data_IF_905558085797
#
_entry.id   IF_905558085797
#
_cell.length_a   1.000
_cell.length_b   1.000
_cell.length_c   1.000
_cell.angle_alpha   90.00
_cell.angle_beta   90.00
_cell.angle_gamma   90.00
#
_symmetry.space_group_name_H-M   'P 1'
#
loop_
_entity.id
_entity.type
_entity.pdbx_description
1 polymer ?
#
# COMPACT_ATOMS: atom_id res chain seq x y z
N UNK A 1 -15.62 -16.76 2.25
CA UNK A 1 -15.22 -16.16 1.30
C UNK A 1 -13.79 -15.67 1.92
N UNK A 2 -12.96 -16.46 0.79
CA UNK A 2 -11.43 -15.83 1.33
C UNK A 2 -10.72 -14.64 0.88
N UNK A 3 -10.67 -14.12 1.63
CA UNK A 3 -10.53 -12.48 1.53
C UNK A 3 -9.23 -12.42 1.12
N UNK A 4 -8.79 -11.23 0.32
CA UNK A 4 -7.48 -10.99 -0.34
C UNK A 4 -6.79 -10.25 0.15
N UNK A 5 -6.47 -9.94 1.11
CA UNK A 5 -5.41 -9.51 1.64
C UNK A 5 -5.13 -10.89 3.26
N UNK A 6 -5.17 -12.02 3.41
CA UNK A 6 -5.25 -12.74 4.73
C UNK A 6 -3.95 -12.81 5.19
N UNK A 7 -2.94 -13.43 4.26
CA UNK A 7 -1.95 -13.62 5.13
C UNK A 7 -1.30 -12.69 5.76
N UNK A 8 -1.18 -11.28 5.79
CA UNK A 8 -1.22 -10.27 6.66
C UNK A 8 -1.88 -10.29 8.01
N UNK A 9 -2.89 -9.79 7.96
CA UNK A 9 -4.06 -9.52 8.78
C UNK A 9 -3.46 -10.33 9.87
N UNK A 10 -3.28 -11.50 10.77
CA UNK A 10 -2.87 -11.90 12.10
C UNK A 10 -1.49 -11.34 12.60
N UNK A 11 -0.72 -10.87 11.63
CA UNK A 11 0.53 -10.42 12.02
C UNK A 11 -0.19 -9.01 12.69
N UNK A 12 -1.14 -8.79 12.00
CA UNK A 12 -1.33 -7.15 12.30
C UNK A 12 -2.56 -7.65 13.26
N UNK A 13 -2.62 -8.42 13.74
CA UNK A 13 -3.95 -8.08 14.73
C UNK A 13 -5.22 -7.84 14.20
N UNK A 14 -5.54 -7.75 12.75
CA UNK A 14 -6.84 -7.42 12.49
C UNK A 14 -7.62 -8.50 12.51
N UNK A 15 -8.74 -8.77 12.90
CA UNK A 15 -10.13 -8.79 12.77
C UNK A 15 -10.65 -9.05 11.52
N UNK A 16 -11.85 -10.57 11.39
CA UNK A 16 -12.04 -10.75 10.11
C UNK A 16 -13.14 -9.88 9.81
N UNK A 17 -13.73 -9.17 10.74
CA UNK A 17 -14.73 -7.96 10.79
C UNK A 17 -14.56 -6.48 10.31
N UNK A 18 -13.01 -6.18 10.63
CA UNK A 18 -11.97 -5.10 9.92
C UNK A 18 -11.83 -5.13 8.91
N UNK A 19 -11.13 -6.58 8.68
CA UNK A 19 -10.59 -6.73 7.25
C UNK A 19 -11.94 -6.81 6.70
N UNK A 20 -13.36 -7.12 6.64
CA UNK A 20 -14.15 -7.25 5.83
C UNK A 20 -14.84 -5.67 5.22
N UNK A 21 -14.58 -4.92 6.31
CA UNK A 21 -14.74 -2.95 6.36
C UNK A 21 -13.87 -2.77 5.96
N UNK A 22 -12.63 -2.83 5.75
CA UNK A 22 -11.74 -2.43 4.94
C UNK A 22 -11.80 -3.00 3.02
N UNK A 23 -12.09 -4.42 2.81
CA UNK A 23 -11.88 -4.82 1.79
C UNK A 23 -13.47 -4.17 1.00
N UNK A 24 -14.32 -4.14 1.73
CA UNK A 24 -15.68 -3.15 1.20
C UNK A 24 -14.92 -2.10 1.10
N UNK A 25 -14.33 -1.18 1.87
CA UNK A 25 -14.05 0.01 1.52
C UNK A 25 -12.98 0.52 -0.03
N UNK A 26 -11.79 -0.47 0.14
CA UNK A 26 -11.32 -0.80 -0.90
C UNK A 26 -11.81 -0.61 -2.31
N UNK A 27 -12.61 -1.80 -2.05
CA UNK A 27 -13.43 -2.32 -3.55
C UNK A 27 -14.33 -1.50 -3.70
N UNK A 28 -15.37 -0.48 -2.88
CA UNK A 28 -15.94 0.56 -3.52
C UNK A 28 -15.24 1.64 -4.32
N UNK A 29 -13.87 1.94 -3.94
CA UNK A 29 -12.96 3.51 -4.30
C UNK A 29 -12.18 2.81 -5.74
N UNK A 30 -12.29 1.32 -5.57
CA UNK A 30 -11.38 0.83 -6.54
C UNK A 30 -12.41 0.50 -7.97
N UNK A 31 -13.74 0.04 -8.00
CA UNK A 31 -14.35 -0.03 -8.86
C UNK A 31 -15.02 1.60 -9.16
N UNK A 32 -14.70 2.73 -8.27
CA UNK A 32 -15.33 4.04 -8.79
C UNK A 32 -13.96 4.56 -9.71
N UNK A 33 -12.69 4.06 -9.67
CA UNK A 33 -11.39 4.52 -10.11
C UNK A 33 -10.57 4.24 -11.07
N UNK A 34 -10.35 3.95 -11.97
CA UNK A 34 -9.53 2.77 -12.80
C UNK A 34 -7.81 2.91 -12.67
N UNK A 35 -7.29 3.86 -11.60
CA UNK A 35 -5.91 4.06 -11.38
C UNK A 35 -5.80 3.14 -10.16
N UNK A 36 -6.89 2.93 -8.96
CA UNK A 36 -7.20 1.94 -7.75
C UNK A 36 -7.09 1.01 -8.11
N UNK A 37 -8.06 0.42 -8.99
CA UNK A 37 -8.61 -0.52 -9.86
C UNK A 37 -7.39 -1.73 -10.19
N UNK A 38 -6.64 -1.11 -11.01
CA UNK A 38 -5.60 -1.20 -11.91
C UNK A 38 -3.92 -1.81 -10.55
N UNK A 39 -3.59 -0.78 -9.69
CA UNK A 39 -3.06 -0.77 -8.25
C UNK A 39 -3.66 -2.50 -7.55
N UNK A 40 -4.44 -2.45 -7.71
CA UNK A 40 -5.31 -3.65 -6.61
C UNK A 40 -4.90 -4.72 -7.27
N UNK A 41 -5.19 -5.09 -8.84
CA UNK A 41 -4.82 -5.98 -9.94
C UNK A 41 -3.23 -6.13 -9.74
N UNK A 42 -2.80 -5.43 -9.91
CA UNK A 42 -1.10 -5.42 -9.65
C UNK A 42 -0.54 -5.77 -8.46
N UNK A 43 -1.03 -5.73 -7.03
CA UNK A 43 -1.18 -6.36 -5.52
C UNK A 43 -1.60 -7.91 -6.15
N UNK A 44 -2.52 -8.30 -6.37
CA UNK A 44 -3.18 -9.46 -6.91
C UNK A 44 -2.10 -10.27 -7.49
N UNK A 45 -1.44 -9.71 -8.36
CA UNK A 45 -0.75 -10.43 -9.56
C UNK A 45 0.51 -11.36 -8.66
N UNK A 46 1.31 -10.87 -7.49
CA UNK A 46 2.17 -10.62 -7.04
C UNK A 46 1.93 -12.26 -6.09
N UNK A 47 0.68 -12.56 -5.69
CA UNK A 47 0.46 -13.80 -4.91
C UNK A 47 -0.07 -15.03 -6.19
N UNK A 48 -0.74 -14.38 -6.99
CA UNK A 48 -1.40 -15.16 -8.30
C UNK A 48 0.13 -15.97 -9.16
N UNK A 49 1.47 -15.03 -9.42
CA UNK A 49 2.56 -15.41 -9.76
C UNK A 49 2.92 -16.03 -9.11
N UNK A 50 3.49 -15.84 -7.68
CA UNK A 50 4.01 -16.94 -6.51
C UNK A 50 3.56 -18.05 -6.61
N UNK A 51 2.10 -18.37 -6.99
CA UNK A 51 1.75 -19.72 -6.87
C UNK A 51 1.14 -20.41 -8.40
N UNK A 52 2.16 -19.68 -9.32
CA UNK A 52 2.14 -20.00 -10.83
C UNK A 52 0.48 -20.24 -11.54
N UNK A 53 -0.02 -19.33 -10.71
CA UNK A 53 -1.37 -19.15 -11.85
C UNK A 53 -1.28 -18.21 -12.88
N UNK A 54 -0.39 -17.00 -12.71
CA UNK A 54 -0.44 -15.94 -13.27
C UNK A 54 1.39 -16.17 -13.80
N UNK A 55 1.62 -15.53 -15.28
CA UNK A 55 2.85 -15.46 -15.49
C UNK A 55 3.64 -14.38 -15.72
N UNK A 56 5.26 -14.21 -15.05
CA UNK A 56 5.74 -13.20 -14.66
C UNK A 56 4.97 -11.87 -14.84
N UNK A 57 5.30 -11.98 -16.48
CA UNK A 57 4.90 -10.61 -17.26
C UNK A 57 3.84 -9.92 -16.95
N UNK A 58 2.71 -10.70 -16.16
CA UNK A 58 1.11 -10.32 -15.77
C UNK A 58 1.48 -8.87 -15.03
N UNK A 59 2.41 -9.22 -14.18
CA UNK A 59 2.81 -7.93 -13.39
C UNK A 59 3.53 -6.19 -14.25
N UNK A 60 3.86 -6.99 -14.78
CA UNK A 60 4.60 -5.80 -15.86
C UNK A 60 3.69 -5.00 -17.16
N UNK A 61 2.80 -5.75 -16.61
CA UNK A 61 1.37 -5.19 -17.74
C UNK A 61 0.47 -4.51 -16.84
N UNK A 62 0.58 -5.15 -15.54
CA UNK A 62 -0.49 -4.58 -14.92
C UNK A 62 0.02 -2.99 -14.19
N UNK A 63 1.86 -3.40 -13.76
CA UNK A 63 2.23 -2.20 -13.80
C UNK A 63 2.34 -0.77 -14.50
N UNK A 64 2.36 -1.21 -15.91
CA UNK A 64 2.53 -0.29 -17.03
C UNK A 64 0.30 0.59 -17.06
N UNK A 65 -0.25 -0.10 -16.80
CA UNK A 65 -1.96 0.03 -16.32
C UNK A 65 -2.39 0.65 -15.71
N UNK A 66 -1.55 0.21 -14.40
CA UNK A 66 -1.70 1.12 -13.13
C UNK A 66 -1.07 2.56 -13.54
N UNK A 67 0.55 2.82 -13.88
CA UNK A 67 1.10 3.77 -14.17
C UNK A 67 0.33 5.54 -15.07
N UNK A 68 -0.18 4.31 -16.15
CA UNK A 68 -1.40 5.17 -17.09
C UNK A 68 -2.71 5.04 -16.86
N UNK A 69 -2.64 4.79 -15.95
CA UNK A 69 -3.94 5.30 -15.20
C UNK A 69 -4.16 6.37 -14.42
N UNK A 70 -2.93 6.33 -13.33
CA UNK A 70 -2.48 7.61 -12.21
C UNK A 70 -2.05 8.82 -13.45
N UNK A 71 -1.57 8.56 -13.90
CA UNK A 71 -0.78 9.67 -15.12
C UNK A 71 -2.34 10.24 -15.51
N UNK A 72 -3.20 9.84 -16.32
CA UNK A 72 -4.51 10.14 -16.29
C UNK A 72 -5.60 10.72 -15.58
N UNK A 73 -5.29 10.46 -14.80
CA UNK A 73 -6.09 10.66 -13.30
C UNK A 73 -5.40 11.83 -12.88
N UNK A 74 -4.48 12.09 -12.14
CA UNK A 74 -3.19 13.88 -12.15
C UNK A 74 -3.54 14.62 -13.33
N UNK A 75 -4.07 14.13 -14.64
CA UNK A 75 -4.46 15.54 -15.57
C UNK A 75 -5.74 16.02 -15.15
N UNK A 76 -7.02 15.33 -14.80
CA UNK A 76 -8.17 15.53 -13.77
C UNK A 76 -7.80 16.11 -12.69
N UNK A 77 -8.12 18.01 -12.41
CA UNK A 77 -7.99 17.90 -10.85
C UNK A 77 -9.07 17.58 -9.93
N UNK A 78 -10.39 17.26 -10.42
CA UNK A 78 -11.06 16.05 -9.67
C UNK A 78 -10.72 15.15 -9.10
N UNK A 79 -10.01 13.95 -10.23
CA UNK A 79 -9.60 12.88 -9.75
C UNK A 79 -8.00 12.97 -8.99
N UNK A 80 -7.07 13.73 -9.09
CA UNK A 80 -5.95 14.08 -9.05
C UNK A 80 -5.66 13.95 -7.40
N UNK A 81 -6.89 14.35 -6.94
CA UNK A 81 -6.67 14.04 -5.35
C UNK A 81 -7.26 13.25 -4.49
N UNK A 82 -8.42 13.27 -5.38
CA UNK A 82 -9.47 11.86 -4.86
C UNK A 82 -8.96 10.65 -4.19
N UNK A 83 -10.00 10.59 -3.13
CA UNK A 83 -9.55 9.02 -1.91
C UNK A 83 -9.05 7.85 -2.59
N UNK A 84 -9.77 7.89 -3.93
CA UNK A 84 -8.73 6.45 -4.89
C UNK A 84 -7.35 6.87 -4.91
N UNK A 85 -6.97 7.68 -5.57
CA UNK A 85 -5.81 8.48 -6.19
C UNK A 85 -5.01 7.90 -4.91
N UNK A 86 -5.34 9.03 -3.71
CA UNK A 86 -4.63 9.01 -2.27
C UNK A 86 -4.21 7.43 -2.58
N UNK A 87 -5.08 6.52 -2.13
CA UNK A 87 -4.86 4.84 -1.62
C UNK A 87 -4.43 4.38 -3.02
N UNK A 88 -4.08 4.55 -4.18
CA UNK A 88 -3.56 4.09 -5.55
C UNK A 88 -2.40 4.75 -5.63
N UNK A 89 -2.01 5.62 -5.38
CA UNK A 89 -0.66 6.27 -5.18
C UNK A 89 0.28 5.83 -4.03
N UNK A 90 -0.26 5.55 -2.60
CA UNK A 90 0.41 4.62 -1.33
C UNK A 90 0.66 2.89 -1.71
N UNK A 91 -0.39 2.46 -2.53
CA UNK A 91 -0.16 1.61 -3.02
C UNK A 91 0.90 0.73 -3.48
N UNK A 92 0.79 1.28 -5.21
CA UNK A 92 2.10 1.56 -5.74
C UNK A 92 3.32 1.28 -5.72
N UNK A 93 3.34 2.51 -4.54
CA UNK A 93 4.62 2.70 -3.25
C UNK A 93 4.99 1.32 -3.46
N UNK A 94 4.37 1.18 -2.19
CA UNK A 94 4.39 -0.69 -1.22
C UNK A 94 4.45 -1.49 -2.24
N UNK A 95 3.70 -1.24 -3.13
CA UNK A 95 4.55 -2.57 -4.48
C UNK A 95 5.66 -2.35 -4.44
N UNK A 96 5.82 -0.92 -5.35
CA UNK A 96 6.88 -0.97 -5.91
C UNK A 96 8.57 -1.32 -4.33
N UNK A 97 7.96 -1.04 -3.24
CA UNK A 97 9.06 -1.64 -2.68
C UNK A 97 9.33 -2.73 -2.26
N UNK A 98 8.48 -3.53 -2.28
CA UNK A 98 8.34 -4.75 -2.01
C UNK A 98 8.45 -6.18 -3.10
N UNK A 99 7.92 -5.41 -4.26
CA UNK A 99 8.39 -6.44 -5.46
C UNK A 99 9.21 -5.63 -7.33
N UNK A 100 8.71 -4.17 -6.80
CA UNK A 100 9.61 -3.58 -7.59
C UNK A 100 11.08 -2.50 -7.34
N UNK A 101 10.71 -1.38 -8.07
CA UNK A 101 11.51 -0.67 -7.44
C UNK A 101 11.68 0.36 -6.93
N UNK A 102 12.36 0.16 -5.62
CA UNK A 102 12.62 0.88 -4.29
C UNK A 102 12.72 1.96 -4.78
N UNK A 103 13.43 2.71 -5.91
CA UNK A 103 14.16 4.17 -5.50
C UNK A 103 12.93 4.36 -6.28
N UNK A 104 11.85 4.45 -7.22
CA UNK A 104 10.43 4.92 -7.34
C UNK A 104 9.64 4.56 -6.66
N UNK A 105 9.63 4.20 -5.33
CA UNK A 105 8.69 4.03 -4.18
C UNK A 105 9.27 5.35 -3.52
N UNK A 106 10.47 5.77 -2.73
CA UNK A 106 10.93 6.36 -2.21
C UNK A 106 10.86 7.75 -2.46
N UNK A 107 11.58 7.75 -3.64
CA UNK A 107 11.96 9.30 -4.61
C UNK A 107 10.53 10.06 -5.19
N UNK A 108 9.31 8.95 -5.43
CA UNK A 108 8.71 9.21 -6.45
C UNK A 108 6.96 8.91 -5.79
N UNK A 109 6.95 7.61 -5.58
CA UNK A 109 5.33 7.57 -5.18
C UNK A 109 5.17 8.06 -3.52
N UNK A 110 6.43 7.75 -2.70
CA UNK A 110 5.60 7.97 -1.58
C UNK A 110 5.87 9.51 -0.75
N UNK A 111 6.57 10.00 -1.67
CA UNK A 111 6.38 12.13 -1.33
C UNK A 111 5.07 12.25 -2.11
N UNK A 112 4.62 11.76 -3.43
CA UNK A 112 3.35 12.04 -3.86
C UNK A 112 1.84 11.83 -3.32
N UNK A 113 2.06 10.60 -2.66
CA UNK A 113 1.14 9.99 -1.48
C UNK A 113 0.78 11.08 -0.79
N UNK A 114 2.13 11.88 0.48
CA UNK A 114 2.35 12.41 1.32
C UNK A 114 2.12 14.05 0.64
N UNK A 115 1.78 14.51 -0.14
CA UNK A 115 1.41 15.72 -1.20
C UNK A 115 0.09 16.26 -1.40
N UNK A 116 -0.53 14.92 -1.37
CA UNK A 116 -1.76 14.39 -1.98
C UNK A 116 -2.76 14.66 -0.53
N UNK A 117 -2.10 14.37 0.44
CA UNK A 117 -2.78 13.72 1.87
C UNK A 117 -2.73 15.62 2.39
N UNK A 118 -1.30 16.02 2.39
CA UNK A 118 -1.55 17.79 3.14
C UNK A 118 -2.29 18.43 2.27
N UNK A 119 -2.47 18.00 0.80
CA UNK A 119 -3.46 19.12 0.38
C UNK A 119 -5.14 18.75 0.35
N UNK A 120 -5.11 17.74 0.96
CA UNK A 120 -6.38 17.39 1.78
C UNK A 120 -6.35 17.63 3.03
N UNK A 121 -5.69 18.50 3.63
CA UNK A 121 -5.96 18.91 4.65
C UNK A 121 -5.15 18.25 6.25
N UNK A 122 -4.40 16.80 5.41
CA UNK A 122 -3.49 16.43 6.29
C UNK A 122 -4.20 14.85 6.58
N UNK A 123 -3.64 13.87 7.32
CA UNK A 123 -4.66 12.59 7.69
C UNK A 123 -5.41 12.65 8.31
N UNK A 124 -5.91 13.51 9.67
CA UNK A 124 -7.11 13.82 10.32
C UNK A 124 -7.88 14.04 9.49
N UNK A 125 -7.96 15.01 8.39
CA UNK A 125 -8.99 15.16 7.21
C UNK A 125 -9.85 14.47 6.32
N UNK A 126 -8.55 13.44 6.26
CA UNK A 126 -9.03 12.59 5.54
C UNK A 126 -10.72 11.23 6.33
N UNK A 127 -11.68 11.04 5.33
CA UNK A 127 -12.75 10.52 5.87
C UNK A 127 -12.39 8.85 5.81
N UNK A 128 -11.42 8.74 5.87
CA UNK A 128 -11.16 7.11 5.45
C UNK A 128 -11.02 6.84 7.78
N UNK A 129 -11.96 4.95 7.07
CA UNK A 129 -11.92 4.11 7.90
C UNK A 129 -10.54 4.22 9.23
N UNK A 130 -10.77 3.59 10.17
CA UNK A 130 -9.20 3.74 11.15
C UNK A 130 -8.13 2.86 10.86
N UNK A 131 -9.15 2.08 10.09
CA UNK A 131 -8.05 0.45 9.86
C UNK A 131 -7.50 0.91 8.86
N UNK A 132 -7.83 1.72 7.63
CA UNK A 132 -7.04 2.42 6.39
C UNK A 132 -5.91 2.95 6.60
N UNK A 133 -6.22 4.28 7.70
CA UNK A 133 -5.17 4.96 7.64
C UNK A 133 -4.05 4.32 8.51
N UNK A 134 -4.13 3.41 9.69
CA UNK A 134 -3.32 2.73 10.42
C UNK A 134 -2.72 1.59 9.03
N UNK A 135 -3.15 1.53 8.14
CA UNK A 135 -2.30 0.71 7.23
C UNK A 135 -1.73 2.04 6.30
N UNK A 136 -2.15 2.74 6.02
CA UNK A 136 -1.52 3.53 5.53
C UNK A 136 -0.14 4.28 6.16
N UNK A 137 0.01 4.45 7.41
CA UNK A 137 0.88 4.35 8.33
C UNK A 137 2.21 3.31 8.45
N UNK A 138 1.50 2.15 8.48
CA UNK A 138 2.52 1.03 8.58
C UNK A 138 3.30 0.68 7.26
N UNK A 139 2.56 1.55 6.31
CA UNK A 139 3.27 1.18 4.82
C UNK A 139 4.03 2.47 4.87
N UNK A 140 3.89 3.65 5.44
CA UNK A 140 5.13 4.43 4.68
C UNK A 140 6.18 3.64 6.35
N UNK A 141 5.70 3.29 7.31
CA UNK A 141 6.98 3.01 8.13
C UNK A 141 7.82 2.09 7.52
N UNK A 142 7.32 1.08 7.33
CA UNK A 142 7.81 0.19 6.56
C UNK A 142 8.75 0.20 5.37
N UNK A 143 8.32 1.22 4.61
CA UNK A 143 9.06 1.79 3.38
C UNK A 143 10.46 2.68 4.09
N UNK A 144 10.04 3.29 4.77
CA UNK A 144 11.14 4.34 5.53
C UNK A 144 12.28 3.75 6.14
N UNK A 145 11.91 2.37 6.77
CA UNK A 145 13.02 1.81 7.45
C UNK A 145 13.46 0.39 6.43
N UNK A 146 13.08 0.37 5.56
CA UNK A 146 14.04 -0.39 4.31
C UNK A 146 14.90 0.44 3.78
N UNK A 147 14.73 1.63 3.69
CA UNK A 147 15.39 2.52 2.87
C UNK A 147 16.29 3.97 3.29
N UNK A 148 16.17 3.77 4.43
CA UNK A 148 17.21 4.67 5.35
C UNK A 148 16.42 6.42 5.22
N UNK A 149 15.50 6.34 5.00
CA UNK A 149 14.93 7.65 4.69
C UNK A 149 13.79 8.43 5.91
N UNK A 150 13.73 9.08 6.40
CA UNK A 150 12.50 9.62 7.21
C UNK A 150 11.07 9.55 7.03
N UNK A 151 10.20 9.19 7.81
CA UNK A 151 8.47 9.01 7.25
C UNK A 151 7.97 10.21 7.17
N UNK A 152 7.03 10.18 6.46
CA UNK A 152 6.11 11.20 6.04
C UNK A 152 4.78 10.91 6.97
N UNK A 153 4.20 10.02 6.87
CA UNK A 153 3.23 9.97 8.13
C UNK A 153 3.88 9.30 9.33
N UNK A 154 3.26 10.43 10.57
CA UNK A 154 3.03 10.48 11.36
C UNK A 154 2.75 9.12 12.48
N UNK A 155 3.60 8.78 13.73
CA UNK A 155 3.15 7.91 14.40
C UNK A 155 2.26 8.05 15.17
N UNK A 156 0.97 7.31 15.53
CA UNK A 156 -0.11 7.51 16.21
C UNK A 156 -0.71 6.34 17.29
N UNK A 157 -0.64 6.61 18.55
CA UNK A 157 -1.11 5.50 19.41
C UNK A 157 -1.79 3.98 19.11
N UNK A 158 -2.63 4.21 17.92
CA UNK A 158 -2.74 3.62 16.58
C UNK A 158 -2.31 2.96 15.78
N UNK A 159 -1.11 3.46 15.69
CA UNK A 159 -0.16 2.35 14.79
C UNK A 159 0.24 1.40 15.13
N UNK A 160 0.51 0.18 14.27
CA UNK A 160 1.13 -1.13 15.01
C UNK A 160 2.26 -0.73 15.04
N UNK A 161 3.14 -1.81 16.05
CA UNK A 161 3.59 -2.01 16.67
C UNK A 161 5.16 -2.40 15.71
N UNK A 162 6.39 -2.04 15.85
CA UNK A 162 7.88 -2.35 14.92
C UNK A 162 7.43 -4.13 14.72
N UNK A 163 7.44 -4.70 15.99
CA UNK A 163 7.13 -6.30 15.89
C UNK A 163 6.43 -6.71 14.48
N UNK A 164 4.89 -6.20 14.66
CA UNK A 164 3.63 -6.37 13.73
C UNK A 164 4.17 -6.01 12.39
N UNK A 165 5.05 -5.08 12.70
CA UNK A 165 5.18 -4.38 10.87
C UNK A 165 6.39 -4.70 10.22
N UNK A 166 7.00 -5.79 11.00
CA UNK A 166 8.22 -6.88 10.59
C UNK A 166 7.65 -8.00 10.17
N UNK A 167 6.97 -8.58 11.45
CA UNK A 167 6.08 -9.90 11.22
C UNK A 167 5.49 -10.00 9.72
N UNK A 168 4.38 -9.13 9.81
CA UNK A 168 3.59 -8.93 8.29
C UNK A 168 4.52 -9.43 7.19
N UNK A 169 5.69 -8.33 6.69
CA UNK A 169 6.21 -8.51 5.74
C UNK A 169 7.11 -9.68 5.25
N UNK A 170 7.27 -10.16 6.70
CA UNK A 170 8.08 -11.63 6.33
C UNK A 170 6.88 -12.92 5.73
N UNK A 171 5.64 -12.59 6.20
CA UNK A 171 4.74 -13.43 5.57
C UNK A 171 4.48 -13.04 4.40
N UNK A 172 4.53 -11.70 3.61
CA UNK A 172 4.17 -11.39 2.15
C UNK A 172 5.39 -11.39 1.52
N UNK A 173 6.74 -10.91 1.66
CA UNK A 173 8.06 -10.71 1.31
C UNK A 173 9.21 -11.35 2.33
N UNK A 174 9.45 -12.71 2.36
CA UNK A 174 10.41 -13.15 3.33
C UNK A 174 11.53 -12.49 3.36
N UNK A 175 12.19 -12.20 2.71
CA UNK A 175 13.70 -11.62 2.18
C UNK A 175 13.77 -10.29 3.01
N UNK A 176 12.54 -9.57 2.07
CA UNK A 176 12.65 -8.21 2.82
C UNK A 176 12.21 -8.35 3.96
N UNK A 177 11.28 -8.86 4.42
CA UNK A 177 10.70 -9.08 5.84
C UNK A 177 12.06 -9.55 6.78
N UNK A 178 12.96 -10.67 6.92
CA UNK A 178 13.83 -11.20 7.28
C UNK A 178 14.92 -9.77 7.25
N UNK A 179 16.06 -9.17 6.48
CA UNK A 179 16.44 -8.23 6.18
C UNK A 179 15.69 -7.04 6.87
N UNK A 180 14.93 -6.53 6.97
CA UNK A 180 14.15 -5.90 7.91
C UNK A 180 14.53 -5.36 9.61
N UNK A 181 13.90 -7.38 9.50
CA UNK A 181 13.84 -7.36 10.74
C UNK A 181 15.61 -7.52 11.67
N UNK A 182 16.49 -7.78 10.61
CA UNK A 182 18.11 -7.68 10.84
C UNK A 182 18.83 -6.30 11.33
N UNK A 183 17.54 -5.06 10.40
CA UNK A 183 17.81 -4.16 10.78
C UNK A 183 17.37 -3.39 12.06
N UNK A 184 16.17 -3.71 12.63
CA UNK A 184 15.71 -3.30 13.54
C UNK A 184 16.08 -3.86 14.88
N UNK A 185 16.77 -4.65 14.94
CA UNK A 185 17.04 -5.65 15.96
C UNK A 185 18.88 -5.07 16.23
N UNK A 186 19.25 -4.35 15.30
CA UNK A 186 20.45 -3.54 15.60
C UNK A 186 20.75 -2.15 16.49
#
# INVERSE_FOLDING_TARGET
>A
MTVFAPRGWPALGITQEEGLKWERFMTQHALADTALFNVRLLFASGDLIRLNVLPPETALWLRDQAVRSINEALDDPVRAISDSMILAVGRIALHESMYGDKSAANLIHRPAQHRMIMMRGGMGALEFPELVKRLMRWADRVMALQSDTPRFLEDTDQSFSMNQSVEVLEKWVPREGISLRNKVST
#
